data_IF_692175195111
#
_entry.id   IF_692175195111
#
_cell.length_a   1.000
_cell.length_b   1.000
_cell.length_c   1.000
_cell.angle_alpha   90.00
_cell.angle_beta   90.00
_cell.angle_gamma   90.00
#
_symmetry.space_group_name_H-M   'P 1'
#
loop_
_entity.id
_entity.type
_entity.pdbx_description
1 polymer ?
#
# COMPACT_ATOMS: atom_id res chain seq x y z
N UNK A 1 17.81 13.23 -10.38
CA UNK A 1 17.71 12.19 -8.73
C UNK A 1 17.04 10.73 -8.53
N UNK A 2 17.97 10.30 -7.53
CA UNK A 2 17.74 8.80 -8.08
C UNK A 2 16.32 8.49 -7.53
N UNK A 3 15.87 7.64 -8.87
CA UNK A 3 13.41 7.42 -8.53
C UNK A 3 14.09 5.94 -7.82
N UNK A 4 13.04 5.76 -6.64
CA UNK A 4 13.03 4.83 -5.77
C UNK A 4 11.51 4.41 -5.78
N UNK A 5 11.46 3.20 -6.29
CA UNK A 5 10.21 2.29 -6.33
C UNK A 5 10.14 1.68 -5.57
N UNK A 6 8.93 1.37 -4.95
CA UNK A 6 8.34 0.61 -3.45
C UNK A 6 7.15 0.04 -4.33
N UNK A 7 7.57 -1.63 -4.76
CA UNK A 7 6.69 -2.59 -5.01
C UNK A 7 6.14 -3.23 -4.43
N UNK A 8 4.87 -3.49 -4.27
CA UNK A 8 3.78 -4.28 -3.41
C UNK A 8 3.17 -5.33 -4.34
N UNK A 9 3.19 -6.40 -3.54
CA UNK A 9 2.62 -7.55 -4.30
C UNK A 9 1.87 -7.83 -2.97
N UNK A 10 0.58 -8.52 -3.48
CA UNK A 10 -0.30 -9.31 -2.68
C UNK A 10 -0.91 -10.33 -2.89
N UNK A 11 -0.78 -10.72 -4.31
CA UNK A 11 -1.62 -12.07 -5.17
C UNK A 11 -1.28 -13.29 -4.45
N UNK A 12 -1.97 -14.10 -4.52
CA UNK A 12 -1.54 -15.60 -3.52
C UNK A 12 -1.67 -16.82 -5.36
N UNK A 13 -1.58 -16.08 -6.27
CA UNK A 13 -1.48 -17.13 -7.49
C UNK A 13 0.09 -16.93 -8.49
N UNK A 14 1.06 -16.39 -7.48
CA UNK A 14 2.52 -16.97 -7.60
C UNK A 14 2.97 -15.70 -9.14
N UNK A 15 4.00 -16.57 -9.89
CA UNK A 15 4.03 -15.88 -11.35
C UNK A 15 2.90 -15.94 -12.34
N UNK A 16 1.87 -16.64 -11.91
CA UNK A 16 0.65 -16.53 -13.04
C UNK A 16 -0.35 -15.75 -12.64
N UNK A 17 0.46 -14.94 -12.00
CA UNK A 17 -0.91 -13.62 -11.32
C UNK A 17 -0.40 -12.60 -12.61
N UNK A 18 -1.37 -12.17 -13.05
CA UNK A 18 -1.70 -10.86 -14.10
C UNK A 18 -1.54 -9.73 -13.45
N UNK A 19 -1.75 -9.63 -11.74
CA UNK A 19 -1.27 -8.60 -11.20
C UNK A 19 -0.12 -8.32 -10.45
N UNK A 20 0.62 -9.26 -10.76
CA UNK A 20 2.07 -9.65 -10.35
C UNK A 20 2.92 -9.21 -11.61
N UNK A 21 2.81 -9.90 -12.69
CA UNK A 21 3.15 -9.52 -13.92
C UNK A 21 3.24 -8.16 -14.09
N UNK A 22 2.04 -7.48 -14.34
CA UNK A 22 1.92 -6.20 -14.73
C UNK A 22 2.54 -5.24 -13.92
N UNK A 23 3.13 -5.11 -12.25
CA UNK A 23 3.43 -4.44 -11.00
C UNK A 23 4.77 -4.77 -11.58
N UNK A 24 5.41 -5.65 -12.27
CA UNK A 24 6.84 -5.90 -12.46
C UNK A 24 7.55 -5.20 -13.61
N UNK A 25 6.27 -5.36 -14.99
CA UNK A 25 6.17 -4.53 -15.91
C UNK A 25 6.12 -3.29 -15.22
N UNK A 26 5.32 -2.38 -14.88
CA UNK A 26 5.13 -0.91 -14.86
C UNK A 26 6.33 -0.66 -13.92
N UNK A 27 6.83 -1.32 -13.16
CA UNK A 27 8.25 -0.88 -12.38
C UNK A 27 9.31 -1.06 -12.69
N UNK A 28 9.43 -1.91 -14.20
CA UNK A 28 10.66 -1.46 -15.11
C UNK A 28 10.50 -0.65 -16.15
N UNK A 29 9.09 0.05 -16.50
CA UNK A 29 8.54 1.25 -17.25
C UNK A 29 9.38 2.37 -16.63
N UNK A 30 9.22 2.53 -15.07
CA UNK A 30 9.72 3.79 -14.08
C UNK A 30 11.44 4.35 -14.33
N UNK A 31 12.11 3.11 -14.73
CA UNK A 31 13.35 3.00 -15.04
C UNK A 31 13.85 3.41 -13.85
N UNK A 32 13.69 2.46 -12.27
CA UNK A 32 14.16 3.10 -11.26
C UNK A 32 15.12 2.46 -11.06
N UNK A 33 16.45 3.59 -10.58
CA UNK A 33 17.49 3.11 -9.63
C UNK A 33 17.70 2.43 -8.62
N UNK A 34 16.71 2.02 -7.50
CA UNK A 34 16.42 1.10 -6.51
C UNK A 34 14.62 0.84 -6.36
N UNK A 35 14.62 -0.50 -6.52
CA UNK A 35 13.35 -1.43 -6.16
C UNK A 35 13.55 -1.75 -4.64
N UNK A 36 12.82 -1.49 -3.96
CA UNK A 36 12.05 -1.60 -2.39
C UNK A 36 10.91 -2.72 -3.27
N UNK A 37 11.12 -4.05 -2.55
CA UNK A 37 9.55 -5.26 -3.26
C UNK A 37 9.51 -5.86 -1.72
N UNK A 38 8.28 -5.30 -1.50
CA UNK A 38 7.50 -6.03 -0.71
C UNK A 38 6.58 -7.39 -1.17
N UNK A 39 6.38 -8.42 -0.79
CA UNK A 39 5.67 -9.63 -0.79
C UNK A 39 4.81 -9.85 0.08
N UNK A 40 3.43 -9.17 0.19
CA UNK A 40 2.91 -10.24 1.09
C UNK A 40 2.09 -11.25 1.22
N UNK A 41 2.19 -11.98 -0.20
CA UNK A 41 1.92 -13.42 -0.14
C UNK A 41 3.20 -14.48 0.46
N UNK A 42 4.47 -14.51 0.15
CA UNK A 42 5.77 -14.56 0.47
C UNK A 42 5.74 -14.03 2.12
N UNK A 43 5.67 -13.02 2.19
CA UNK A 43 6.12 -12.63 3.56
C UNK A 43 4.82 -11.73 4.38
N UNK A 44 3.67 -12.80 4.81
CA UNK A 44 2.81 -12.12 5.20
C UNK A 44 2.43 -11.48 6.53
N UNK A 45 1.85 -10.37 6.27
CA UNK A 45 1.96 -9.06 7.96
C UNK A 45 0.99 -9.57 8.74
N UNK A 46 1.48 -9.91 10.09
CA UNK A 46 0.38 -9.91 11.28
C UNK A 46 -0.75 -8.61 10.92
N UNK A 47 -2.13 -9.40 11.60
CA UNK A 47 -2.89 -8.58 11.71
C UNK A 47 -2.61 -7.49 12.99
N UNK A 48 -3.00 -6.19 12.77
CA UNK A 48 -3.11 -5.52 14.56
C UNK A 48 -3.69 -6.21 15.29
N UNK A 49 -3.18 -5.86 16.61
CA UNK A 49 -3.54 -6.22 18.10
C UNK A 49 -3.89 -5.44 19.16
N UNK A 50 -4.54 -5.55 20.10
CA UNK A 50 -4.70 -4.39 21.15
C UNK A 50 -3.31 -3.77 21.85
N UNK A 51 -1.97 -4.70 21.61
CA UNK A 51 -0.95 -4.04 21.91
C UNK A 51 -0.46 -3.10 20.94
N UNK A 52 -0.23 -3.28 19.78
CA UNK A 52 0.07 -2.28 18.36
C UNK A 52 -1.20 -1.53 18.64
N UNK A 53 -2.21 -1.64 19.33
CA UNK A 53 -3.54 -0.65 19.40
C UNK A 53 -2.82 0.70 19.82
N UNK A 54 -2.74 0.08 21.35
CA UNK A 54 -2.33 1.32 21.86
C UNK A 54 -0.83 1.56 21.90
N UNK A 55 0.10 0.83 21.99
CA UNK A 55 1.27 1.69 21.63
C UNK A 55 1.82 2.34 20.10
N UNK A 56 0.86 2.87 19.17
CA UNK A 56 0.61 3.81 18.51
C UNK A 56 0.11 5.17 18.80
N UNK A 57 -0.49 4.99 19.65
CA UNK A 57 -0.98 6.18 20.42
C UNK A 57 0.19 6.85 21.70
N UNK A 58 1.19 6.35 22.20
CA UNK A 58 2.13 6.75 22.70
C UNK A 58 2.92 7.60 22.10
N UNK A 59 3.43 8.61 22.55
CA UNK A 59 4.35 9.80 21.85
C UNK A 59 6.09 8.59 22.06
N UNK A 60 6.84 8.58 21.06
CA UNK A 60 7.64 8.10 20.88
C UNK A 60 8.69 8.17 21.98
N UNK A 61 9.56 9.12 22.20
CA UNK A 61 9.74 9.69 23.96
C UNK A 61 9.31 8.76 24.81
N UNK A 62 8.32 8.00 24.84
CA UNK A 62 7.88 7.75 25.76
C UNK A 62 7.52 6.16 25.75
N UNK A 63 7.81 5.61 24.91
CA UNK A 63 7.16 4.36 25.01
C UNK A 63 8.29 3.20 25.28
N UNK A 64 7.36 2.39 25.88
CA UNK A 64 8.25 1.06 26.67
C UNK A 64 9.39 0.43 25.46
N UNK A 65 10.07 -0.70 25.94
CA UNK A 65 10.76 -1.45 24.87
C UNK A 65 9.71 -2.45 23.89
N UNK A 66 9.12 -2.71 24.68
CA UNK A 66 7.61 -3.87 24.19
C UNK A 66 6.77 -2.83 23.26
N UNK A 67 6.79 -1.61 23.46
CA UNK A 67 6.00 -1.03 22.35
C UNK A 67 6.49 -0.71 21.24
N UNK A 68 7.90 -0.18 21.31
CA UNK A 68 8.83 -0.16 20.19
C UNK A 68 8.63 -1.65 19.49
N UNK A 69 9.04 -2.66 20.41
CA UNK A 69 8.70 -3.88 19.20
C UNK A 69 7.78 -4.26 19.16
N UNK A 70 6.43 -3.88 19.35
CA UNK A 70 4.88 -4.02 18.41
C UNK A 70 4.94 -3.16 17.07
N UNK A 71 5.61 -1.97 17.47
CA UNK A 71 5.70 -1.20 16.65
C UNK A 71 6.64 -1.20 15.46
N UNK A 72 7.75 -1.82 15.58
CA UNK A 72 9.47 -2.45 14.67
C UNK A 72 8.65 -2.28 13.08
N UNK A 73 7.74 -3.48 13.37
CA UNK A 73 7.21 -3.85 11.30
C UNK A 73 6.76 -2.41 10.86
N UNK A 74 5.62 -1.88 11.71
CA UNK A 74 5.29 -0.83 11.32
C UNK A 74 5.98 0.28 10.83
N UNK A 75 7.18 0.39 11.52
CA UNK A 75 8.23 1.71 11.37
C UNK A 75 9.16 1.01 9.93
N UNK A 76 9.17 0.01 10.23
CA UNK A 76 10.09 -0.62 8.28
C UNK A 76 9.15 -0.44 7.47
N UNK A 77 7.84 -0.33 7.38
CA UNK A 77 6.89 -0.45 6.20
C UNK A 77 6.77 0.85 5.79
N UNK A 78 6.45 2.12 6.84
CA UNK A 78 6.49 3.12 6.53
C UNK A 78 7.90 3.93 6.26
N UNK A 79 8.92 3.05 6.61
CA UNK A 79 9.99 3.44 6.07
C UNK A 79 10.16 3.42 4.74
N UNK A 80 10.13 2.04 4.08
CA UNK A 80 10.11 1.79 3.07
C UNK A 80 8.79 2.99 2.12
N UNK A 81 7.87 3.31 2.56
CA UNK A 81 7.14 4.49 1.92
C UNK A 81 7.53 5.76 1.47
N UNK A 82 8.40 6.03 3.14
CA UNK A 82 9.12 7.54 2.88
C UNK A 82 10.38 7.34 1.87
N UNK A 83 11.12 6.28 1.40
CA UNK A 83 12.33 6.43 0.63
C UNK A 83 11.45 6.22 -0.55
N UNK A 84 10.61 5.98 -0.79
CA UNK A 84 10.06 5.51 -2.42
C UNK A 84 9.29 6.98 -3.13
N UNK A 85 9.53 6.87 -4.14
CA UNK A 85 8.85 8.23 -4.92
C UNK A 85 7.56 8.00 -5.58
N UNK A 86 7.60 6.61 -6.06
CA UNK A 86 6.46 6.07 -6.58
C UNK A 86 6.33 4.56 -5.80
N UNK A 87 4.97 4.17 -5.40
CA UNK A 87 4.12 2.94 -4.94
C UNK A 87 3.81 1.97 -5.98
N UNK A 88 3.87 1.24 -6.63
CA UNK A 88 3.19 0.22 -7.48
C UNK A 88 2.50 -0.83 -6.89
N UNK A 89 1.55 -1.01 -6.68
CA UNK A 89 0.81 -2.07 -5.89
C UNK A 89 -0.44 -2.68 -6.58
N UNK A 90 0.02 -4.10 -6.40
CA UNK A 90 -0.97 -5.17 -6.89
C UNK A 90 -1.96 -4.77 -6.12
N UNK A 91 -3.13 -4.97 -6.63
CA UNK A 91 -4.29 -4.73 -6.23
C UNK A 91 -5.44 -6.27 -7.13
N UNK A 92 -4.79 -7.60 -6.50
CA UNK A 92 -5.92 -8.44 -6.62
C UNK A 92 -7.07 -8.53 -6.00
N UNK A 93 -8.79 -7.92 -6.96
CA UNK A 93 -9.85 -8.32 -6.09
C UNK A 93 -10.32 -9.71 -5.64
N UNK A 94 -10.60 -9.98 -4.38
CA UNK A 94 -11.03 -10.73 -3.38
C UNK A 94 -12.26 -10.72 -3.27
N UNK A 95 -13.37 -11.37 -3.36
CA UNK A 95 -14.93 -11.34 -3.11
C UNK A 95 -14.88 -9.55 -2.83
N UNK A 96 -14.98 -8.76 -4.01
CA UNK A 96 -15.24 -7.52 -4.33
C UNK A 96 -14.27 -6.38 -3.90
N UNK A 97 -13.16 -6.99 -2.25
CA UNK A 97 -12.58 -6.03 -1.78
C UNK A 97 -10.95 -6.24 -1.94
N UNK A 98 -10.45 -5.94 -1.81
CA UNK A 98 -8.61 -5.99 -1.54
C UNK A 98 -8.41 -7.61 -0.85
N UNK A 99 -6.92 -7.67 -1.12
CA UNK A 99 -6.73 -9.41 0.08
C UNK A 99 -6.38 -8.95 1.40
N UNK A 100 -6.81 -9.73 2.26
CA UNK A 100 -6.59 -9.68 3.74
C UNK A 100 -5.04 -8.91 4.24
N UNK A 101 -4.27 -9.68 3.55
CA UNK A 101 -2.94 -9.35 3.07
C UNK A 101 -2.61 -8.13 2.97
N UNK A 102 -3.37 -7.53 1.97
CA UNK A 102 -2.81 -6.07 2.13
C UNK A 102 -3.68 -5.28 2.99
N UNK A 103 -4.84 -5.28 3.32
CA UNK A 103 -5.83 -4.55 4.51
C UNK A 103 -4.59 -4.74 5.60
N UNK A 104 -4.12 -5.92 5.76
CA UNK A 104 -2.84 -5.60 6.95
C UNK A 104 -1.94 -5.13 6.75
N UNK A 105 -1.47 -4.73 5.56
CA UNK A 105 0.23 -3.52 5.09
C UNK A 105 -0.76 -2.00 5.21
N UNK A 106 -2.30 -1.60 5.28
CA UNK A 106 -2.98 -0.55 5.16
C UNK A 106 -3.16 0.00 6.39
N UNK A 107 -3.61 -1.61 7.57
CA UNK A 107 -3.74 -1.14 8.86
C UNK A 107 -2.17 -0.86 9.53
N UNK A 108 -1.29 -1.52 9.30
CA UNK A 108 -0.03 -1.24 9.63
C UNK A 108 0.92 0.13 9.40
N UNK A 109 0.29 0.49 8.39
CA UNK A 109 1.08 2.07 7.91
C UNK A 109 0.10 3.07 8.48
N UNK A 110 -1.18 2.60 8.64
CA UNK A 110 -2.00 4.13 8.95
C UNK A 110 -1.79 4.61 10.56
N UNK A 111 -1.22 5.12 10.98
CA UNK A 111 -0.27 5.82 12.05
C UNK A 111 -0.82 6.98 12.48
N UNK A 112 -1.56 7.71 13.13
CA UNK A 112 -1.54 9.10 13.71
C UNK A 112 -0.16 9.57 14.36
N UNK A 113 0.24 10.96 13.55
CA UNK A 113 1.17 11.64 13.86
C UNK A 113 2.63 10.93 13.16
N UNK A 114 2.59 10.28 12.33
CA UNK A 114 3.15 9.26 11.63
C UNK A 114 2.96 9.45 10.17
N UNK A 115 1.97 8.94 9.94
CA UNK A 115 1.52 9.08 8.24
C UNK A 115 0.58 9.53 8.09
N UNK A 116 0.00 10.34 9.00
CA UNK A 116 -1.53 11.63 8.90
C UNK A 116 -1.30 12.19 10.54
N UNK A 117 -2.13 13.64 10.21
CA UNK A 117 -2.51 14.10 11.48
C UNK A 117 -3.48 14.19 11.77
N UNK A 118 -4.54 15.12 12.58
CA UNK A 118 -5.25 15.50 12.78
C UNK A 118 -5.29 17.17 12.91
N UNK A 119 -5.79 17.76 12.42
CA UNK A 119 -5.94 19.64 12.73
C UNK A 119 -7.58 19.73 12.68
N UNK A 120 -7.54 21.10 12.69
CA UNK A 120 -8.93 21.52 13.21
C UNK A 120 -9.80 21.79 11.66
N UNK A 121 -8.86 21.75 10.99
CA UNK A 121 -9.75 21.40 9.47
C UNK A 121 -9.71 19.81 8.72
N UNK A 122 -10.02 18.93 9.46
CA UNK A 122 -9.30 17.65 9.63
C UNK A 122 -8.24 16.70 9.60
N UNK A 123 -8.53 15.79 9.09
CA UNK A 123 -6.82 14.84 8.71
C UNK A 123 -6.26 15.25 7.83
N UNK A 124 -4.80 15.56 7.56
CA UNK A 124 -4.08 15.72 7.08
C UNK A 124 -3.25 14.49 6.54
N UNK A 125 -2.47 14.38 5.62
CA UNK A 125 -1.35 13.11 4.84
C UNK A 125 -0.70 13.25 5.01
N UNK A 126 1.26 12.96 5.51
CA UNK A 126 2.46 13.32 5.28
C UNK A 126 3.55 12.97 4.20
N UNK A 127 2.41 12.19 3.60
CA UNK A 127 3.06 11.23 1.86
C UNK A 127 3.07 12.30 1.25
N UNK A 128 3.74 13.92 1.05
CA UNK A 128 3.07 14.31 0.13
C UNK A 128 4.12 14.20 -1.10
N UNK A 129 4.04 14.78 -2.37
CA UNK A 129 4.78 14.76 -3.35
C UNK A 129 5.35 12.96 -3.66
N UNK A 130 4.53 12.11 -3.22
CA UNK A 130 4.61 10.69 -3.87
C UNK A 130 3.68 10.68 -5.17
N UNK A 131 3.76 9.36 -6.02
CA UNK A 131 2.83 9.03 -6.75
C UNK A 131 2.98 7.57 -6.29
N UNK A 132 1.33 7.49 -6.48
CA UNK A 132 1.11 5.78 -6.75
C UNK A 132 0.40 4.95 -8.06
N UNK A 133 0.86 4.37 -8.32
CA UNK A 133 0.21 3.45 -9.33
C UNK A 133 -0.47 1.75 -9.07
N UNK A 134 -1.90 2.15 -8.55
CA UNK A 134 -2.73 0.32 -8.36
C UNK A 134 -2.70 -0.09 -9.57
N UNK A 135 -2.27 -1.57 -9.78
CA UNK A 135 -2.72 -2.27 -10.80
C UNK A 135 -3.88 -3.32 -10.47
N UNK A 136 -4.90 -3.22 -10.79
CA UNK A 136 -6.15 -3.78 -10.33
C UNK A 136 -6.20 -4.43 -11.47
N UNK A 137 -6.39 -5.85 -10.76
CA UNK A 137 -6.83 -7.62 -11.32
C UNK A 137 -8.13 -8.02 -10.79
N UNK A 138 -8.86 -8.43 -11.86
CA UNK A 138 -10.36 -8.91 -11.45
C UNK A 138 -10.90 -10.08 -12.67
N UNK A 139 -11.28 -10.88 -11.33
CA UNK A 139 -11.94 -11.70 -12.18
C UNK A 139 -13.39 -11.06 -12.86
N UNK A 140 -14.32 -10.90 -12.25
CA UNK A 140 -15.57 -10.65 -12.45
C UNK A 140 -15.98 -9.55 -12.19
N UNK A 141 -15.25 -8.55 -11.58
CA UNK A 141 -15.43 -6.92 -10.78
C UNK A 141 -15.13 -6.06 -11.59
N UNK A 142 -15.53 -5.01 -12.56
CA UNK A 142 -15.27 -4.45 -13.29
C UNK A 142 -14.58 -3.31 -12.89
N UNK A 143 -13.44 -3.03 -13.14
CA UNK A 143 -13.26 -1.41 -12.26
C UNK A 143 -14.01 0.17 -12.48
N UNK A 144 -14.46 0.17 -11.29
CA UNK A 144 -15.08 1.58 -10.63
C UNK A 144 -16.91 0.87 -10.90
N UNK A 145 -17.24 -0.24 -11.25
CA UNK A 145 -18.48 -0.70 -10.88
C UNK A 145 -18.89 -0.48 -9.25
N UNK A 146 -20.36 -0.45 -9.33
CA UNK A 146 -21.01 0.03 -8.02
C UNK A 146 -20.66 -1.08 -6.49
N UNK A 147 -20.38 -1.92 -7.21
CA UNK A 147 -19.84 -3.16 -6.28
C UNK A 147 -18.06 -3.47 -6.35
N UNK A 148 -17.40 -2.71 -6.65
CA UNK A 148 -15.87 -2.68 -6.76
C UNK A 148 -15.06 -1.71 -4.95
N UNK A 149 -15.39 -2.34 -3.96
CA UNK A 149 -15.06 -2.04 -3.21
C UNK A 149 -13.47 -1.84 -2.70
N UNK A 150 -12.69 -2.53 -3.93
CA UNK A 150 -11.24 -2.24 -3.86
C UNK A 150 -10.55 -1.04 -4.28
N UNK A 151 -10.69 -0.88 -5.03
CA UNK A 151 -9.99 0.84 -5.92
C UNK A 151 -10.07 1.36 -5.43
N UNK A 152 -11.66 1.97 -4.85
CA UNK A 152 -12.12 3.34 -4.41
C UNK A 152 -11.32 3.18 -2.81
N UNK A 153 -11.20 1.87 -2.08
CA UNK A 153 -10.66 1.69 -0.77
C UNK A 153 -9.48 1.94 -0.36
N UNK A 154 -8.36 1.91 -1.66
CA UNK A 154 -6.81 1.67 -1.89
C UNK A 154 -6.51 3.48 -2.18
N UNK A 155 -7.63 3.86 -3.14
CA UNK A 155 -7.42 5.31 -3.31
C UNK A 155 -7.51 6.22 -1.79
N UNK A 156 -8.81 5.72 -1.46
CA UNK A 156 -9.02 6.60 -0.08
C UNK A 156 -7.72 6.61 1.04
N UNK A 157 -7.66 5.54 1.07
CA UNK A 157 -6.08 5.15 2.02
C UNK A 157 -5.06 5.80 1.73
N UNK A 158 -4.76 6.11 0.06
CA UNK A 158 -3.33 6.45 -0.20
C UNK A 158 -3.38 8.19 0.19
N UNK A 159 -4.77 8.39 -0.65
CA UNK A 159 -5.04 10.08 -0.48
C UNK A 159 -5.06 10.51 0.72
N UNK A 160 -5.38 9.58 1.85
CA UNK A 160 -5.39 9.98 3.09
C UNK A 160 -4.39 9.75 3.62
N UNK A 161 -3.40 9.39 3.48
CA UNK A 161 -2.18 9.67 3.81
C UNK A 161 -1.28 10.57 3.21
N UNK A 162 -1.63 11.03 2.28
CA UNK A 162 -1.38 12.72 1.55
C UNK A 162 -0.92 12.05 0.04
N UNK A 163 -0.46 10.90 -0.29
CA UNK A 163 -0.55 10.51 -1.77
C UNK A 163 -1.48 10.88 -3.21
N UNK A 164 -1.47 11.70 -2.92
CA UNK A 164 -2.63 12.63 -3.99
C UNK A 164 -2.87 12.03 -5.62
N UNK A 165 -1.76 11.93 -6.15
CA UNK A 165 -1.43 11.34 -7.55
C UNK A 165 -1.09 9.86 -7.73
N UNK A 166 -2.82 9.33 -7.48
CA UNK A 166 -3.20 8.02 -7.79
C UNK A 166 -3.81 7.36 -8.85
N UNK A 167 -3.16 6.85 -9.61
CA UNK A 167 -3.44 6.08 -10.99
C UNK A 167 -3.59 4.58 -10.74
N UNK A 168 -5.02 4.20 -11.84
CA UNK A 168 -5.27 2.65 -11.67
C UNK A 168 -5.26 2.39 -12.72
N UNK A 169 -4.45 1.24 -12.25
CA UNK A 169 -4.32 0.76 -14.39
C UNK A 169 -5.47 -0.86 -14.32
N UNK A 170 -5.82 -1.15 -15.03
CA UNK A 170 -6.92 -2.62 -15.23
C UNK A 170 -6.37 -3.35 -15.71
N UNK A 171 -5.84 -4.26 -15.51
CA UNK A 171 -4.47 -5.95 -16.25
C UNK A 171 -5.56 -6.13 -17.20
N UNK A 172 -6.74 -6.06 -17.78
CA UNK A 172 -7.23 -6.23 -19.09
C UNK A 172 -7.23 -5.41 -19.66
N UNK A 173 -7.11 -3.96 -19.78
CA UNK A 173 -6.93 -3.28 -20.95
C UNK A 173 -5.54 -3.40 -20.84
N UNK A 174 -4.68 -3.27 -20.24
CA UNK A 174 -2.87 -3.59 -20.46
C UNK A 174 -3.02 -4.87 -21.62
N UNK A 175 -3.70 -6.07 -21.56
CA UNK A 175 -3.95 -7.38 -22.49
C UNK A 175 -4.37 -6.88 -24.00
N UNK A 176 -4.88 -5.91 -24.57
CA UNK A 176 -5.89 -5.57 -25.27
C UNK A 176 -4.53 -4.67 -26.10
N UNK A 177 -3.51 -3.89 -25.26
CA UNK A 177 -2.56 -3.06 -26.03
C UNK A 177 -0.90 -3.26 -26.24
N UNK A 178 -1.34 -4.83 -26.11
CA UNK A 178 0.34 -6.00 -26.63
C UNK A 178 0.15 -6.70 -26.99
#
# INVERSE_FOLDING_TARGET
>A
MTQTVLRIDSSLSGDASRSRVATAQITQNQQPERVIHRDLATDPLPFIDADWAAARLVPEADRTEAQKDALALSDTLISEMRDADTLVIALPVHNFGMPASLKAWVDLIARPGVTFRYTENGPIGLFEGKKAIIVYASGGTPLGASYDYASGHLRQVLNFVGIKDVQIVDTKEQAVAA
#
